data_IF_758004886487
#
_entry.id   IF_758004886487
#
_cell.length_a   1.000
_cell.length_b   1.000
_cell.length_c   1.000
_cell.angle_alpha   90.00
_cell.angle_beta   90.00
_cell.angle_gamma   90.00
#
_symmetry.space_group_name_H-M   'P 1'
#
loop_
_entity.id
_entity.type
_entity.pdbx_description
1 polymer ?
#
# COMPACT_ATOMS: atom_id res chain seq x y z
N UNK A 1 35.54 -6.17 2.50
CA UNK A 1 34.66 -5.94 4.31
C UNK A 1 35.00 -7.13 4.96
N UNK A 2 34.21 -8.01 4.40
CA UNK A 2 34.45 -9.40 5.27
C UNK A 2 35.52 -9.81 5.76
N UNK A 3 36.59 -9.80 4.63
CA UNK A 3 38.15 -10.44 5.37
C UNK A 3 38.55 -10.22 6.38
N UNK A 4 38.27 -8.64 6.52
CA UNK A 4 39.30 -8.35 7.75
C UNK A 4 38.34 -8.57 9.33
N UNK A 5 37.17 -8.96 9.37
CA UNK A 5 36.51 -9.51 10.22
C UNK A 5 36.98 -11.40 10.70
N UNK A 6 37.14 -11.76 9.40
CA UNK A 6 37.30 -13.43 9.46
C UNK A 6 38.82 -13.34 9.96
N UNK A 7 39.30 -12.75 9.87
CA UNK A 7 41.13 -12.95 10.61
C UNK A 7 41.54 -12.51 11.70
N UNK A 8 40.52 -11.51 12.70
CA UNK A 8 40.87 -10.75 13.53
C UNK A 8 39.97 -11.99 14.66
N UNK A 9 41.41 -12.77 15.57
CA UNK A 9 40.87 -13.77 16.80
C UNK A 9 40.28 -13.26 17.61
N UNK A 10 40.22 -12.13 17.93
CA UNK A 10 39.46 -11.65 19.13
C UNK A 10 37.91 -11.38 18.38
N UNK A 11 37.28 -11.37 17.18
CA UNK A 11 36.34 -10.99 16.48
C UNK A 11 35.91 -13.00 16.45
N UNK A 12 36.68 -13.82 16.09
CA UNK A 12 35.93 -14.94 16.00
C UNK A 12 35.92 -15.96 17.51
N UNK A 13 36.45 -15.34 18.36
CA UNK A 13 35.86 -15.93 19.90
C UNK A 13 34.02 -15.25 20.20
N UNK A 14 33.58 -13.89 19.75
CA UNK A 14 32.58 -13.82 19.66
C UNK A 14 31.88 -15.01 19.45
N UNK A 15 30.98 -15.45 20.75
CA UNK A 15 30.17 -16.73 20.26
C UNK A 15 28.77 -16.06 19.93
N UNK A 16 28.12 -16.72 19.33
CA UNK A 16 26.68 -16.52 18.91
C UNK A 16 25.70 -16.40 20.58
N UNK A 17 24.74 -14.85 20.75
CA UNK A 17 24.63 -14.98 22.20
C UNK A 17 23.23 -15.78 22.05
N UNK A 18 23.17 -16.55 22.83
CA UNK A 18 21.66 -17.42 23.05
C UNK A 18 20.58 -16.45 23.01
N UNK A 19 19.46 -16.94 22.66
CA UNK A 19 18.29 -16.48 22.62
C UNK A 19 17.82 -15.56 23.27
N UNK A 20 18.03 -15.65 24.63
CA UNK A 20 17.78 -14.46 26.16
C UNK A 20 18.99 -13.65 26.25
N UNK A 21 19.83 -13.27 25.07
CA UNK A 21 21.26 -13.07 25.11
C UNK A 21 20.90 -11.87 23.98
N UNK A 22 21.22 -9.96 25.00
CA UNK A 22 21.53 -9.81 26.09
C UNK A 22 20.75 -9.76 27.19
N UNK A 23 21.11 -10.11 28.53
CA UNK A 23 19.82 -9.46 29.46
C UNK A 23 20.14 -8.23 29.88
N UNK A 24 19.02 -7.85 30.53
CA UNK A 24 19.40 -6.22 31.12
C UNK A 24 20.30 -6.38 31.84
N UNK A 25 21.12 -7.11 32.88
CA UNK A 25 22.05 -7.31 33.62
C UNK A 25 23.54 -6.68 32.61
N UNK A 26 23.51 -7.58 31.51
CA UNK A 26 24.54 -7.04 30.57
C UNK A 26 24.60 -6.05 29.49
N UNK A 27 23.36 -5.72 29.95
CA UNK A 27 23.42 -3.80 29.34
C UNK A 27 23.77 -2.59 30.40
N UNK A 28 23.19 -3.62 31.65
CA UNK A 28 23.63 -2.25 32.42
C UNK A 28 25.36 -2.12 32.79
N UNK A 29 26.03 -3.45 32.49
CA UNK A 29 27.37 -3.69 32.51
C UNK A 29 28.33 -2.90 31.66
N UNK A 30 27.54 -3.14 30.78
CA UNK A 30 27.78 -2.71 29.46
C UNK A 30 28.04 -0.61 29.80
N UNK A 31 26.78 -0.51 29.84
CA UNK A 31 26.57 0.86 29.99
C UNK A 31 27.26 1.67 31.17
N UNK A 32 27.74 1.04 31.81
CA UNK A 32 28.68 1.43 33.34
C UNK A 32 30.66 0.80 32.64
N UNK A 33 30.70 0.19 31.49
CA UNK A 33 31.42 -0.32 30.89
C UNK A 33 32.77 1.14 30.90
N UNK A 34 34.19 0.96 31.50
CA UNK A 34 35.22 2.04 31.36
C UNK A 34 35.67 2.01 29.75
N UNK A 35 34.99 1.15 29.02
CA UNK A 35 35.56 1.48 27.26
C UNK A 35 34.53 1.91 27.00
N UNK A 36 34.86 2.54 25.91
CA UNK A 36 33.71 3.75 25.12
C UNK A 36 33.11 2.71 23.98
N UNK A 37 33.22 1.64 23.42
CA UNK A 37 32.85 0.59 22.50
C UNK A 37 31.51 0.28 23.90
N UNK A 38 31.90 -0.39 24.52
CA UNK A 38 30.73 -0.82 25.55
C UNK A 38 29.82 -0.05 26.11
N UNK A 39 30.12 0.79 26.36
CA UNK A 39 29.02 1.48 26.49
C UNK A 39 28.19 2.17 24.99
N UNK A 40 28.78 2.61 24.29
CA UNK A 40 28.10 3.12 22.59
C UNK A 40 27.57 1.43 22.22
N UNK A 41 27.50 0.63 22.39
CA UNK A 41 26.97 -0.70 22.24
C UNK A 41 25.41 -0.76 22.69
N UNK A 42 26.13 -0.33 23.70
CA UNK A 42 24.56 -0.44 25.07
C UNK A 42 24.09 0.37 24.54
N UNK A 43 24.43 1.70 24.27
CA UNK A 43 23.12 2.37 23.89
C UNK A 43 22.36 2.73 22.34
N UNK A 44 23.32 2.25 21.60
CA UNK A 44 22.87 2.25 20.64
C UNK A 44 21.64 0.49 20.55
N UNK A 45 21.85 -0.53 21.20
CA UNK A 45 21.21 -1.74 21.14
C UNK A 45 20.00 -1.56 22.49
N UNK A 46 20.01 -0.48 23.14
CA UNK A 46 18.56 0.10 23.86
C UNK A 46 18.41 0.88 22.89
N UNK A 47 18.64 2.42 21.98
CA UNK A 47 17.77 2.66 21.03
C UNK A 47 17.41 1.91 20.31
N UNK A 48 17.76 1.20 19.68
CA UNK A 48 17.04 -0.54 18.37
C UNK A 48 16.19 -0.54 19.23
N UNK A 49 16.10 -1.12 20.53
CA UNK A 49 15.05 -2.26 21.49
C UNK A 49 13.78 -1.13 20.98
N UNK A 50 14.17 0.27 21.64
CA UNK A 50 13.07 1.34 21.58
C UNK A 50 12.68 1.63 20.52
N UNK A 51 13.46 1.55 19.20
CA UNK A 51 12.73 1.87 18.27
C UNK A 51 11.75 1.04 17.78
N UNK A 52 12.02 -0.44 17.72
CA UNK A 52 11.47 -1.72 17.91
C UNK A 52 10.13 -1.90 18.51
N UNK A 53 10.04 -1.55 19.87
CA UNK A 53 8.68 -0.89 20.57
C UNK A 53 7.68 -0.24 20.32
N UNK A 54 8.17 0.97 19.34
CA UNK A 54 7.36 1.77 18.67
C UNK A 54 7.70 3.06 19.47
N UNK A 55 8.84 3.79 20.29
CA UNK A 55 9.12 4.49 20.48
C UNK A 55 9.35 5.80 20.15
N UNK A 56 8.37 6.62 20.00
CA UNK A 56 8.32 7.62 18.68
C UNK A 56 10.08 8.43 18.72
N UNK A 57 10.15 9.01 19.62
CA UNK A 57 11.67 9.71 20.18
C UNK A 57 13.07 8.78 19.95
N UNK A 58 12.72 7.83 19.60
CA UNK A 58 13.93 6.83 19.56
C UNK A 58 13.94 6.11 17.90
N UNK A 59 12.63 6.26 17.61
CA UNK A 59 11.90 6.24 15.61
C UNK A 59 12.56 7.40 15.53
N UNK A 60 12.72 8.70 15.98
CA UNK A 60 12.64 10.06 15.20
C UNK A 60 14.18 10.55 14.91
N UNK A 61 14.83 9.88 16.50
CA UNK A 61 16.27 9.39 16.19
C UNK A 61 16.94 9.19 15.81
N UNK A 62 16.44 7.80 14.96
CA UNK A 62 16.91 6.50 14.35
C UNK A 62 17.12 7.41 12.68
N UNK A 63 15.40 8.00 12.42
CA UNK A 63 15.50 8.52 11.39
C UNK A 63 16.44 9.66 10.69
N UNK A 64 16.63 10.59 11.92
CA UNK A 64 17.24 11.65 11.71
C UNK A 64 18.48 11.50 11.78
N UNK A 65 19.35 10.60 12.35
CA UNK A 65 21.27 9.76 13.10
C UNK A 65 21.21 9.16 11.59
N UNK A 66 20.37 8.32 11.38
CA UNK A 66 21.10 7.65 9.75
C UNK A 66 20.92 8.40 8.76
N UNK A 67 21.55 8.14 8.64
CA UNK A 67 21.59 8.49 7.03
C UNK A 67 20.96 7.65 5.69
N UNK A 68 19.63 7.77 6.26
CA UNK A 68 18.38 6.69 5.65
C UNK A 68 18.08 7.70 4.53
N UNK A 69 18.86 8.01 3.45
CA UNK A 69 17.92 8.44 2.42
C UNK A 69 17.33 7.78 1.45
N UNK A 70 15.85 7.71 1.89
CA UNK A 70 15.15 7.14 0.74
C UNK A 70 15.36 6.96 -0.83
N UNK A 71 16.10 5.69 -0.76
CA UNK A 71 16.14 6.71 -2.74
C UNK A 71 14.89 6.32 -3.57
N UNK A 72 13.88 6.12 -2.53
CA UNK A 72 12.69 5.97 -3.70
C UNK A 72 11.48 7.11 -3.04
N UNK A 73 11.42 8.02 -3.50
CA UNK A 73 10.62 9.19 -2.66
C UNK A 73 9.03 8.62 -3.37
N UNK A 74 8.49 7.89 -4.16
CA UNK A 74 7.37 7.75 -5.18
C UNK A 74 7.13 6.32 -3.65
N UNK A 75 7.79 5.36 -2.81
CA UNK A 75 7.37 4.37 -2.45
C UNK A 75 7.34 5.64 -0.59
N UNK A 76 7.94 6.64 -0.52
CA UNK A 76 7.55 7.28 0.63
C UNK A 76 6.64 7.86 0.84
N UNK A 77 6.07 8.43 -0.28
CA UNK A 77 4.72 9.13 -0.98
C UNK A 77 3.48 8.46 -0.82
N UNK A 78 3.63 6.98 -1.12
CA UNK A 78 2.78 5.32 -1.04
C UNK A 78 2.52 5.37 0.88
N UNK A 79 3.74 5.31 1.00
CA UNK A 79 3.81 4.96 2.62
C UNK A 79 3.45 6.44 3.61
N UNK A 80 3.22 7.32 3.57
CA UNK A 80 2.46 8.79 3.64
C UNK A 80 1.25 8.13 3.45
N UNK A 81 0.81 7.64 2.68
CA UNK A 81 -0.83 7.90 1.63
C UNK A 81 -1.32 7.03 2.60
N UNK A 82 -0.63 5.83 2.56
CA UNK A 82 -0.99 4.36 3.86
C UNK A 82 -1.06 4.82 5.18
N UNK A 83 -0.34 5.57 5.44
CA UNK A 83 -0.31 5.34 7.53
C UNK A 83 -1.49 7.22 7.23
N UNK A 84 -2.02 7.71 6.58
CA UNK A 84 -2.77 8.68 6.47
C UNK A 84 -4.33 7.44 6.52
N UNK A 85 -4.54 6.50 5.49
CA UNK A 85 -5.59 5.51 5.81
C UNK A 85 -5.38 5.10 7.36
N UNK A 86 -4.30 4.34 7.80
CA UNK A 86 -4.37 3.83 9.04
C UNK A 86 -4.74 5.01 10.11
N UNK A 87 -4.03 6.15 10.27
CA UNK A 87 -4.98 7.17 11.54
C UNK A 87 -6.60 7.22 10.92
N UNK A 88 -7.02 7.75 9.87
CA UNK A 88 -8.46 7.72 9.51
C UNK A 88 -9.10 6.46 9.69
N UNK A 89 -8.85 5.35 9.71
CA UNK A 89 -9.62 4.12 10.36
C UNK A 89 -9.49 3.97 11.85
N UNK A 90 -7.96 4.32 12.33
CA UNK A 90 -8.36 4.51 14.03
C UNK A 90 -9.10 5.45 14.63
N UNK A 91 -9.21 6.49 13.76
CA UNK A 91 -10.55 7.59 14.04
C UNK A 91 -11.75 7.35 14.34
N UNK A 92 -12.28 5.89 13.41
CA UNK A 92 -13.77 6.04 13.29
C UNK A 92 -14.10 4.91 14.71
N UNK A 93 -13.41 4.42 15.26
CA UNK A 93 -13.86 3.48 16.37
C UNK A 93 -12.92 3.66 17.69
N UNK A 94 -14.13 3.84 18.92
CA UNK A 94 -13.07 3.17 20.29
C UNK A 94 -12.80 1.94 20.53
N UNK A 95 -12.90 0.99 19.35
CA UNK A 95 -12.71 -0.28 19.44
C UNK A 95 -11.61 -0.92 19.08
N UNK A 96 -10.94 -2.21 19.58
CA UNK A 96 -10.14 -2.50 19.49
C UNK A 96 -8.81 -3.07 17.98
N UNK A 97 -8.80 -1.52 17.70
CA UNK A 97 -7.65 -1.35 16.39
C UNK A 97 -6.21 -2.34 16.86
N UNK A 98 -6.30 -2.97 15.32
CA UNK A 98 -4.74 -4.03 15.15
C UNK A 98 -4.19 -3.58 14.22
N UNK A 99 -2.43 -3.40 14.53
CA UNK A 99 -2.14 -2.85 13.58
C UNK A 99 -1.08 -4.39 13.09
N UNK A 100 -0.56 -4.56 11.78
CA UNK A 100 0.19 -5.29 11.77
C UNK A 100 1.22 -5.14 10.58
N UNK A 101 2.32 -5.09 10.97
CA UNK A 101 3.74 -5.07 10.01
C UNK A 101 3.78 -5.58 8.81
N UNK A 102 4.57 -4.42 7.94
CA UNK A 102 4.55 -4.48 6.54
C UNK A 102 5.55 -5.82 5.90
N UNK A 103 5.09 -7.38 5.88
CA UNK A 103 6.76 -8.36 5.79
C UNK A 103 6.17 -8.93 4.47
N UNK A 104 7.15 -8.97 4.00
CA UNK A 104 7.21 -9.82 3.01
C UNK A 104 6.24 -11.19 3.02
N UNK A 105 4.32 -11.03 2.18
CA UNK A 105 3.67 -12.27 2.07
C UNK A 105 2.78 -11.69 2.69
N UNK A 106 2.76 -10.51 3.70
CA UNK A 106 1.64 -9.85 4.56
C UNK A 106 1.37 -9.16 3.52
N UNK A 107 -0.28 -8.70 3.13
CA UNK A 107 -0.96 -8.13 2.78
C UNK A 107 -1.44 -6.67 3.56
N UNK A 108 -2.47 -7.36 4.45
CA UNK A 108 -3.22 -6.44 5.60
C UNK A 108 -2.18 -5.95 6.47
N UNK A 109 -3.00 -4.84 6.41
CA UNK A 109 -1.52 -3.45 7.60
C UNK A 109 -2.38 -3.18 8.02
N UNK A 110 -3.71 -3.12 8.38
CA UNK A 110 -4.47 -2.82 9.23
C UNK A 110 -5.95 -3.40 9.42
N UNK A 111 -6.65 -3.75 10.41
CA UNK A 111 -7.34 -4.35 10.73
C UNK A 111 -8.19 -4.04 11.96
N UNK A 112 -9.49 -3.28 11.69
CA UNK A 112 -10.19 -2.90 12.68
C UNK A 112 -11.81 -4.32 12.34
N UNK A 113 -12.07 -4.88 13.92
CA UNK A 113 -13.22 -5.52 14.13
C UNK A 113 -14.16 -5.55 15.37
N UNK A 114 -15.28 -5.30 14.83
CA UNK A 114 -16.07 -5.29 16.00
C UNK A 114 -17.79 -6.61 15.67
N UNK A 115 -18.49 -6.38 16.60
CA UNK A 115 -19.19 -7.21 16.46
C UNK A 115 -20.37 -7.10 15.24
N UNK A 116 -20.35 -5.98 14.53
CA UNK A 116 -21.31 -5.78 13.26
C UNK A 116 -20.21 -5.95 12.47
N UNK A 117 -19.36 -5.31 11.90
CA UNK A 117 -18.11 -4.88 11.01
C UNK A 117 -16.91 -5.11 11.41
N UNK A 118 -15.98 -5.46 9.86
CA UNK A 118 -14.70 -5.84 9.68
C UNK A 118 -14.53 -4.80 8.67
N UNK A 119 -13.31 -3.98 9.17
CA UNK A 119 -12.51 -3.02 7.88
C UNK A 119 -11.08 -3.78 8.19
N UNK A 120 -10.37 -3.95 6.98
CA UNK A 120 -9.33 -4.39 6.32
C UNK A 120 -8.89 -3.15 5.52
N UNK A 121 -7.47 -2.70 5.84
CA UNK A 121 -6.58 -2.47 4.74
C UNK A 121 -5.42 -2.94 4.55
N UNK A 122 -5.67 -2.90 3.26
CA UNK A 122 -4.59 -4.16 2.07
C UNK A 122 -3.23 -3.05 1.82
N UNK A 123 -1.91 -3.02 1.82
CA UNK A 123 -1.06 -2.82 0.50
C UNK A 123 -0.69 -3.76 -0.37
N UNK A 124 -0.94 -3.88 -1.40
CA UNK A 124 -1.24 -4.73 -2.46
C UNK A 124 -0.05 -4.45 -3.11
N UNK A 125 1.23 -5.41 -3.32
CA UNK A 125 2.08 -6.29 -4.30
C UNK A 125 2.14 -7.49 -4.67
N UNK A 126 0.80 -8.11 -4.35
CA UNK A 126 1.29 -9.20 -3.26
C UNK A 126 -0.20 -10.38 -3.75
N UNK A 127 -1.56 -9.74 -4.12
CA UNK A 127 -2.48 -10.71 -3.90
C UNK A 127 -2.59 -11.91 -2.51
N UNK A 128 -3.79 -11.81 -2.33
CA UNK A 128 -4.21 -12.93 -1.02
C UNK A 128 -5.60 -12.52 -0.32
N UNK A 129 -6.56 -11.46 -1.04
CA UNK A 129 -7.84 -11.53 -0.78
C UNK A 129 -8.85 -11.79 -1.22
N UNK A 130 -8.30 -13.13 -2.30
CA UNK A 130 -9.34 -13.27 -2.77
C UNK A 130 -10.09 -12.56 -4.53
N UNK A 131 -9.16 -11.29 -4.56
CA UNK A 131 -9.55 -10.41 -5.19
C UNK A 131 -8.58 -10.17 -6.39
N UNK A 132 -9.34 -10.40 -7.91
CA UNK A 132 -7.97 -10.26 -8.93
C UNK A 132 -8.90 -8.93 -9.76
N UNK A 133 -7.96 -8.35 -10.64
CA UNK A 133 -8.08 -7.28 -11.25
C UNK A 133 -8.11 -7.92 -12.83
N UNK A 134 -8.69 -8.20 -13.46
CA UNK A 134 -8.39 -8.77 -14.99
C UNK A 134 -9.92 -8.70 -16.00
N UNK A 135 -9.33 -7.44 -16.96
CA UNK A 135 -9.73 -7.39 -17.96
C UNK A 135 -9.67 -8.62 -19.09
N UNK A 136 -10.80 -9.31 -18.73
CA UNK A 136 -12.02 -10.19 -19.38
C UNK A 136 -12.51 -9.49 -20.52
N UNK A 137 -11.56 -8.58 -21.67
CA UNK A 137 -12.37 -8.30 -22.63
C UNK A 137 -13.41 -9.53 -22.77
N UNK A 138 -14.82 -9.16 -22.76
CA UNK A 138 -15.63 -10.07 -22.69
C UNK A 138 -15.67 -10.43 -24.68
N UNK A 139 -16.56 -11.83 -24.46
CA UNK A 139 -16.66 -12.33 -25.75
C UNK A 139 -18.01 -11.22 -26.06
N UNK A 140 -17.72 -10.27 -26.42
CA UNK A 140 -18.83 -9.15 -26.92
C UNK A 140 -18.61 -9.87 -28.43
N UNK A 141 -19.90 -10.28 -29.58
CA UNK A 141 -19.55 -10.68 -30.74
C UNK A 141 -18.86 -9.45 -31.39
N UNK A 142 -17.71 -9.97 -32.69
CA UNK A 142 -17.54 -8.41 -32.89
C UNK A 142 -17.94 -7.65 -33.73
N UNK A 143 -19.57 -7.54 -33.95
CA UNK A 143 -20.35 -7.03 -34.19
C UNK A 143 -21.13 -5.59 -33.33
N UNK A 144 -20.54 -5.89 -32.07
CA UNK A 144 -20.56 -5.05 -31.19
C UNK A 144 -19.12 -3.99 -30.08
N UNK A 145 -18.64 -4.96 -31.02
CA UNK A 145 -17.09 -3.85 -30.89
C UNK A 145 -17.10 -2.64 -30.98
N UNK A 146 -16.14 -1.78 -30.41
CA UNK A 146 -16.15 -0.43 -30.37
C UNK A 146 -14.43 -1.10 -31.58
N UNK A 147 -14.17 -0.10 -32.84
CA UNK A 147 -12.86 -0.28 -33.49
C UNK A 147 -11.73 -0.06 -32.79
N UNK A 148 -11.67 0.25 -31.53
CA UNK A 148 -10.45 -0.07 -30.50
C UNK A 148 -10.68 -1.03 -30.08
N UNK A 149 -11.70 -1.58 -29.06
CA UNK A 149 -11.93 -3.10 -29.02
C UNK A 149 -11.48 -4.31 -29.92
N UNK A 150 -12.06 -3.88 -31.12
CA UNK A 150 -11.60 -4.86 -32.34
C UNK A 150 -10.10 -5.02 -32.64
N UNK A 151 -9.52 -3.76 -32.74
CA UNK A 151 -8.12 -3.62 -33.18
C UNK A 151 -7.34 -5.06 -31.94
N UNK A 152 -7.73 -4.29 -30.43
CA UNK A 152 -6.75 -5.01 -29.28
C UNK A 152 -7.10 -6.36 -29.26
N UNK A 153 -8.72 -7.15 -29.47
CA UNK A 153 -8.89 -8.26 -29.69
C UNK A 153 -8.13 -8.75 -30.72
N UNK A 154 -7.85 -8.31 -31.98
CA UNK A 154 -7.04 -8.82 -33.31
C UNK A 154 -5.74 -8.83 -33.37
N UNK A 155 -5.36 -7.82 -32.31
CA UNK A 155 -3.84 -7.85 -32.43
C UNK A 155 -3.49 -8.95 -31.34
N UNK A 156 -4.41 -9.33 -30.16
CA UNK A 156 -3.93 -10.24 -29.38
C UNK A 156 -4.20 -11.32 -30.06
N UNK A 157 -4.83 -11.80 -31.10
CA UNK A 157 -5.30 -12.98 -31.27
C UNK A 157 -4.04 -13.51 -32.52
N UNK A 158 -3.56 -12.92 -32.92
CA UNK A 158 -2.71 -12.49 -34.07
C UNK A 158 -1.26 -12.99 -32.92
N UNK A 159 -1.05 -12.33 -32.09
CA UNK A 159 -0.24 -12.38 -31.12
C UNK A 159 0.47 -14.13 -30.89
N UNK A 160 -1.23 -14.11 -30.66
CA UNK A 160 -1.36 -15.53 -29.65
C UNK A 160 -0.84 -16.93 -30.95
N UNK A 161 -1.80 -16.36 -31.91
CA UNK A 161 -1.64 -17.18 -32.97
C UNK A 161 0.20 -17.39 -34.08
N UNK A 162 0.84 -15.94 -33.57
CA UNK A 162 2.35 -15.92 -34.21
C UNK A 162 2.95 -16.63 -33.22
N UNK A 163 2.45 -16.80 -32.16
CA UNK A 163 3.55 -17.12 -31.23
C UNK A 163 3.32 -18.32 -30.59
N UNK A 164 3.29 -19.73 -30.72
CA UNK A 164 3.07 -20.74 -30.33
C UNK A 164 3.05 -21.20 -28.79
N UNK A 165 4.49 -20.58 -28.55
CA UNK A 165 5.03 -21.44 -27.06
C UNK A 165 5.27 -20.05 -25.92
N UNK A 166 3.97 -18.73 -26.36
CA UNK A 166 3.38 -18.10 -25.31
C UNK A 166 2.12 -17.84 -25.74
N UNK A 167 1.28 -18.01 -24.69
CA UNK A 167 -0.12 -17.02 -24.31
C UNK A 167 0.04 -15.81 -23.64
N UNK A 168 -0.77 -14.56 -24.60
CA UNK A 168 -0.43 -13.66 -24.21
C UNK A 168 -1.62 -13.36 -24.06
N UNK A 169 -1.99 -12.56 -22.56
CA UNK A 169 -3.77 -12.54 -22.20
C UNK A 169 -3.90 -10.66 -21.99
N UNK A 170 -4.44 -10.15 -22.59
CA UNK A 170 -4.94 -8.49 -21.85
C UNK A 170 -4.97 -8.42 -20.30
N UNK A 171 -3.29 -8.53 -20.25
CA UNK A 171 -2.92 -8.08 -18.73
C UNK A 171 -3.04 -7.11 -18.59
N UNK A 172 -4.40 -6.54 -17.46
CA UNK A 172 -4.22 -4.69 -16.39
C UNK A 172 -3.07 -5.27 -15.85
N UNK A 173 -2.04 -4.34 -15.90
CA UNK A 173 -1.00 -4.65 -14.20
C UNK A 173 -1.34 -4.89 -13.52
N UNK A 174 -1.02 -5.90 -12.82
CA UNK A 174 -1.07 -5.80 -10.86
C UNK A 174 -1.44 -5.00 -10.52
N UNK A 175 -2.47 -4.55 -9.61
CA UNK A 175 -2.57 -2.89 -8.96
C UNK A 175 -1.14 -2.39 -7.91
N UNK A 176 -0.30 -1.80 -7.73
CA UNK A 176 0.08 -0.99 -6.84
C UNK A 176 -0.78 -0.50 -6.04
N UNK A 177 -1.49 -0.94 -5.34
CA UNK A 177 -3.13 -0.02 -5.04
C UNK A 177 -2.68 -0.05 -2.89
N UNK A 178 -3.89 0.81 -2.59
CA UNK A 178 -4.49 0.71 -1.17
C UNK A 178 -5.68 0.27 -1.42
N UNK A 179 -5.79 -0.64 -0.89
CA UNK A 179 -7.34 -1.35 -0.62
C UNK A 179 -7.77 -1.37 0.97
N UNK A 180 -8.78 -0.87 1.08
CA UNK A 180 -9.70 -0.61 1.93
C UNK A 180 -11.13 -1.76 1.52
N UNK A 181 -11.28 -2.60 2.38
CA UNK A 181 -12.15 -2.99 2.42
C UNK A 181 -13.44 -3.08 3.92
N UNK A 182 -14.56 -2.87 3.85
CA UNK A 182 -15.17 -3.24 4.73
C UNK A 182 -16.29 -3.80 4.98
N UNK A 183 -16.46 -4.93 5.25
CA UNK A 183 -17.56 -6.16 5.33
C UNK A 183 -18.54 -5.97 6.44
N UNK A 184 -19.22 -6.04 6.80
CA UNK A 184 -20.61 -6.37 7.34
C UNK A 184 -21.24 -7.86 7.46
N UNK A 185 -22.10 -8.51 7.73
CA UNK A 185 -22.82 -9.59 8.13
C UNK A 185 -23.36 -9.82 6.21
N UNK A 186 -23.82 -8.45 5.55
CA UNK A 186 -24.91 -8.49 4.47
C UNK A 186 -24.31 -7.70 3.14
N UNK A 187 -22.89 -7.44 3.54
CA UNK A 187 -22.39 -6.52 2.21
C UNK A 187 -21.10 -6.24 3.22
N UNK A 188 -20.08 -6.34 1.27
CA UNK A 188 -18.88 -5.84 1.40
C UNK A 188 -18.86 -4.92 0.83
N UNK A 189 -17.96 -3.66 0.85
CA UNK A 189 -17.60 -2.31 0.14
C UNK A 189 -16.07 -2.15 0.02
N UNK A 190 -15.96 -1.77 -0.91
CA UNK A 190 -14.60 -1.42 -1.31
C UNK A 190 -14.15 -0.03 -1.66
N UNK A 191 -12.80 0.70 -1.35
CA UNK A 191 -12.39 1.48 -1.56
C UNK A 191 -10.89 1.18 -2.14
N UNK A 192 -10.86 1.54 -3.57
CA UNK A 192 -9.60 1.68 -4.14
C UNK A 192 -8.63 2.71 -4.34
N UNK A 193 -7.31 2.68 -3.92
CA UNK A 193 -6.36 3.82 -4.04
C UNK A 193 -5.50 3.64 -5.06
N UNK A 194 -4.99 4.66 -5.91
CA UNK A 194 -3.79 4.44 -6.34
C UNK A 194 -3.35 5.80 -5.67
N UNK A 195 -2.08 5.94 -5.97
CA UNK A 195 -0.94 6.82 -5.68
C UNK A 195 0.12 7.14 -6.45
N UNK A 196 0.97 8.23 -7.10
CA UNK A 196 1.39 8.99 -7.86
C UNK A 196 1.93 10.08 -7.11
N UNK A 197 3.01 10.10 -6.88
CA UNK A 197 4.12 10.86 -6.80
C UNK A 197 4.38 11.47 -7.52
N UNK A 198 3.72 12.43 -8.53
CA UNK A 198 3.75 13.48 -9.95
C UNK A 198 3.49 14.47 -9.90
N UNK A 199 3.80 15.68 -10.40
CA UNK A 199 2.85 16.47 -10.81
C UNK A 199 2.69 16.70 -12.46
N UNK A 200 3.27 15.31 -12.96
CA UNK A 200 3.17 15.47 -14.44
C UNK A 200 1.78 14.94 -15.30
N UNK A 201 1.06 15.94 -15.49
CA UNK A 201 -0.11 15.30 -16.36
C UNK A 201 -0.23 14.24 -17.09
N UNK A 202 1.10 13.41 -17.87
CA UNK A 202 0.46 12.45 -18.49
C UNK A 202 0.97 10.97 -17.68
N UNK A 203 1.21 11.18 -16.05
CA UNK A 203 1.40 10.33 -15.23
C UNK A 203 -0.13 10.40 -14.27
N UNK A 204 -0.36 11.49 -14.27
CA UNK A 204 -1.56 11.71 -13.45
C UNK A 204 -2.77 11.15 -14.16
N UNK A 205 -3.05 11.36 -15.55
CA UNK A 205 -3.47 10.48 -16.61
C UNK A 205 -3.42 8.79 -16.79
N UNK A 206 -2.51 8.79 -16.46
CA UNK A 206 -2.13 7.50 -16.09
C UNK A 206 -2.83 6.43 -14.69
N UNK A 207 -2.48 7.28 -13.98
CA UNK A 207 -3.21 6.48 -12.58
C UNK A 207 -4.36 7.01 -12.61
N UNK A 208 -5.24 7.86 -13.05
CA UNK A 208 -7.24 7.88 -12.97
C UNK A 208 -7.03 6.73 -14.06
N UNK A 209 -6.84 6.45 -15.61
CA UNK A 209 -7.04 5.55 -16.34
C UNK A 209 -6.65 3.95 -15.04
N UNK A 210 -5.99 4.25 -14.76
CA UNK A 210 -5.19 2.98 -13.91
C UNK A 210 -6.45 2.68 -13.22
N UNK A 211 -6.72 3.81 -12.15
CA UNK A 211 -7.39 3.52 -10.79
C UNK A 211 -8.71 2.89 -11.35
N UNK A 212 -9.38 3.60 -12.80
CA UNK A 212 -10.99 3.51 -13.22
C UNK A 212 -10.65 1.63 -13.57
N UNK A 213 -9.71 1.24 -14.28
CA UNK A 213 -9.54 -0.11 -14.62
C UNK A 213 -9.50 -0.82 -13.47
N UNK A 214 -8.98 -0.82 -12.38
CA UNK A 214 -8.61 -1.75 -11.14
C UNK A 214 -10.42 -2.09 -10.70
N UNK A 215 -11.40 -0.64 -10.72
CA UNK A 215 -12.52 -0.77 -10.71
C UNK A 215 -13.62 -1.44 -11.41
N UNK A 216 -13.39 -1.62 -12.64
CA UNK A 216 -14.46 -1.90 -13.48
C UNK A 216 -13.81 -3.36 -13.71
N UNK A 217 -12.20 -4.07 -13.27
CA UNK A 217 -12.16 -4.70 -13.68
C UNK A 217 -11.78 -5.70 -11.91
N UNK A 218 -12.29 -4.96 -10.86
CA UNK A 218 -12.40 -5.60 -9.62
C UNK A 218 -13.01 -6.98 -9.45
N UNK A 219 -12.66 -7.94 -9.32
CA UNK A 219 -13.49 -9.50 -9.25
C UNK A 219 -13.31 -9.74 -7.48
N UNK A 220 -14.37 -10.33 -7.22
CA UNK A 220 -14.54 -11.12 -5.97
C UNK A 220 -14.82 -12.66 -5.94
N UNK A 221 -14.36 -13.20 -5.59
CA UNK A 221 -14.55 -14.88 -6.17
C UNK A 221 -14.72 -14.80 -7.68
N UNK A 222 -14.44 -14.42 -8.86
CA UNK A 222 -14.17 -14.48 -10.08
C UNK A 222 -15.79 -13.76 -10.32
N UNK A 223 -16.69 -13.12 -9.40
CA UNK A 223 -17.57 -11.90 -9.82
C UNK A 223 -17.48 -10.79 -9.54
N UNK A 224 -17.80 -9.96 -10.63
CA UNK A 224 -17.63 -8.79 -10.91
C UNK A 224 -18.13 -7.92 -9.44
N UNK A 225 -17.80 -7.08 -8.44
CA UNK A 225 -17.99 -6.43 -7.82
C UNK A 225 -18.52 -5.15 -8.02
N UNK A 226 -17.96 -4.73 -9.11
CA UNK A 226 -19.05 -3.30 -9.77
C UNK A 226 -19.26 -3.38 -11.18
N UNK A 227 -20.41 -3.79 -11.42
CA UNK A 227 -21.17 -4.84 -12.92
C UNK A 227 -21.65 -3.13 -13.65
N UNK A 228 -22.84 -3.40 -14.49
CA UNK A 228 -23.30 -2.59 -15.33
C UNK A 228 -24.24 -1.56 -14.26
N UNK A 229 -24.97 -2.45 -13.40
CA UNK A 229 -25.49 -1.58 -12.35
C UNK A 229 -24.91 -0.43 -11.65
N UNK A 230 -23.97 -0.38 -11.58
CA UNK A 230 -22.85 0.21 -10.61
C UNK A 230 -22.07 1.41 -11.75
N UNK A 231 -22.24 1.39 -13.07
CA UNK A 231 -21.55 1.60 -14.03
C UNK A 231 -20.17 1.58 -13.54
N UNK A 232 -19.89 0.24 -13.78
CA UNK A 232 -18.45 -0.37 -13.41
C UNK A 232 -17.57 0.62 -12.44
N UNK A 233 -17.68 1.24 -12.14
CA UNK A 233 -16.85 2.22 -11.18
C UNK A 233 -17.75 2.69 -9.97
N UNK A 234 -19.10 2.27 -9.11
CA UNK A 234 -19.62 2.13 -8.48
C UNK A 234 -20.56 3.64 -8.50
N UNK A 235 -20.50 4.01 -6.94
CA UNK A 235 -20.86 5.08 -6.38
C UNK A 235 -20.06 6.75 -7.19
N UNK A 236 -19.02 6.65 -7.55
CA UNK A 236 -18.08 7.19 -7.81
C UNK A 236 -17.09 8.34 -6.55
N UNK A 237 -17.22 7.11 -5.58
CA UNK A 237 -16.61 7.29 -4.77
C UNK A 237 -15.60 6.24 -4.08
N UNK A 238 -15.36 4.93 -4.55
CA UNK A 238 -14.85 3.64 -4.75
C UNK A 238 -13.28 3.40 -5.27
N UNK A 239 -13.16 4.99 -5.95
CA UNK A 239 -11.98 4.81 -6.67
C UNK A 239 -10.97 6.13 -5.91
N UNK A 240 -10.06 6.24 -5.41
CA UNK A 240 -9.52 7.40 -5.15
C UNK A 240 -7.61 7.57 -5.76
N UNK A 241 -7.54 8.60 -6.48
CA UNK A 241 -6.48 9.41 -6.62
C UNK A 241 -5.53 9.64 -6.09
N UNK A 242 -4.19 9.42 -5.47
CA UNK A 242 -3.78 10.40 -4.43
C UNK A 242 -2.22 10.91 -5.29
N UNK A 243 -2.38 12.37 -5.64
CA UNK A 243 -1.10 13.07 -6.31
C UNK A 243 -0.37 14.03 -5.75
N UNK A 244 1.02 14.17 -6.38
CA UNK A 244 1.39 15.20 -5.58
C UNK A 244 0.86 16.80 -5.57
N UNK A 245 0.93 17.69 -4.82
CA UNK A 245 0.33 18.70 -4.67
C UNK A 245 0.59 19.77 -6.20
N UNK A 246 -0.43 20.33 -6.72
CA UNK A 246 0.03 21.21 -8.32
C UNK A 246 -0.28 22.34 -7.96
N UNK A 247 0.65 23.62 -7.60
CA UNK A 247 0.83 24.65 -7.57
C UNK A 247 0.51 25.64 -8.52
N UNK A 248 -0.77 26.57 -8.42
CA UNK A 248 -0.75 27.32 -9.71
C UNK A 248 -1.67 26.61 -10.48
N UNK A 249 -1.81 25.28 -10.50
CA UNK A 249 -3.17 24.85 -11.17
C UNK A 249 -4.92 24.58 -10.67
N UNK A 250 -5.32 25.16 -11.23
CA UNK A 250 -6.94 25.11 -11.03
C UNK A 250 -7.31 23.65 -10.73
N UNK A 251 -7.85 23.30 -9.98
CA UNK A 251 -8.69 21.60 -10.50
C UNK A 251 -9.77 21.57 -9.83
N UNK A 252 -10.60 20.55 -10.59
CA UNK A 252 -11.77 20.31 -9.87
C UNK A 252 -12.22 20.32 -8.21
N UNK A 253 -13.50 20.55 -7.69
CA UNK A 253 -13.57 20.47 -6.21
C UNK A 253 -13.65 19.21 -6.10
N UNK A 254 -13.59 18.37 -5.11
CA UNK A 254 -13.91 17.19 -4.46
C UNK A 254 -15.29 16.61 -4.66
N UNK A 255 -16.54 17.51 -4.40
CA UNK A 255 -17.48 17.27 -4.60
C UNK A 255 -18.40 16.97 -6.55
N UNK A 256 -17.17 17.40 -7.22
CA UNK A 256 -17.76 17.87 -8.30
C UNK A 256 -17.07 16.65 -8.93
N UNK A 257 -15.82 16.08 -8.80
CA UNK A 257 -15.46 15.13 -9.39
C UNK A 257 -16.20 13.90 -9.57
N UNK A 258 -16.30 13.42 -10.65
CA UNK A 258 -16.81 12.14 -11.19
C UNK A 258 -16.19 10.80 -11.13
N UNK A 259 -17.05 9.73 -10.91
CA UNK A 259 -16.32 8.22 -11.35
C UNK A 259 -15.52 7.92 -10.49
N UNK A 260 -14.61 8.68 -10.21
CA UNK A 260 -13.45 8.46 -8.69
C UNK A 260 -13.28 10.59 -8.22
N UNK A 261 -12.42 9.71 -7.23
CA UNK A 261 -12.18 10.86 -6.43
C UNK A 261 -10.48 11.18 -6.70
N UNK A 262 -9.89 12.77 -6.69
CA UNK A 262 -8.57 12.83 -6.72
C UNK A 262 -8.16 13.57 -5.82
N UNK A 263 -7.55 13.70 -4.74
CA UNK A 263 -7.03 14.47 -3.97
C UNK A 263 -4.93 14.26 -4.09
N UNK A 264 -4.73 15.80 -3.88
CA UNK A 264 -3.29 16.41 -3.74
C UNK A 264 -2.86 15.98 -2.61
N UNK A 265 -1.49 15.70 -2.37
CA UNK A 265 -1.03 15.70 -1.11
C UNK A 265 -1.49 16.42 0.19
N UNK A 266 -1.55 17.46 -0.05
CA UNK A 266 -2.46 18.78 0.97
C UNK A 266 -3.52 18.23 1.39
N UNK A 267 -4.34 17.84 0.27
CA UNK A 267 -5.63 17.46 0.75
C UNK A 267 -5.95 16.14 1.01
N UNK A 268 -5.37 15.19 1.80
CA UNK A 268 -5.10 13.93 2.08
C UNK A 268 -5.72 14.01 3.54
N UNK A 269 -5.25 14.68 4.02
CA UNK A 269 -5.42 15.20 5.80
C UNK A 269 -6.83 15.58 6.07
N UNK A 270 -7.42 16.25 4.75
CA UNK A 270 -8.66 17.05 5.17
C UNK A 270 -9.69 16.72 4.34
N UNK A 271 -9.66 16.12 3.58
CA UNK A 271 -10.85 14.61 2.92
C UNK A 271 -10.75 13.38 3.04
N UNK A 272 -9.80 12.97 3.34
CA UNK A 272 -9.61 11.07 3.16
C UNK A 272 -10.65 10.76 4.44
N UNK A 273 -11.16 11.34 5.07
CA UNK A 273 -12.37 10.64 5.88
C UNK A 273 -13.57 11.23 5.24
N UNK A 274 -13.85 12.18 4.92
CA UNK A 274 -14.91 12.58 4.07
C UNK A 274 -14.94 11.37 2.96
N UNK A 275 -14.23 11.08 2.11
CA UNK A 275 -14.08 9.99 1.18
C UNK A 275 -14.07 8.57 1.78
N UNK A 276 -13.50 8.15 2.49
CA UNK A 276 -14.06 6.62 2.85
C UNK A 276 -14.72 6.52 3.63
N UNK A 277 -15.69 7.22 4.26
CA UNK A 277 -17.15 7.76 4.64
C UNK A 277 -18.26 7.53 3.57
N UNK A 278 -18.16 8.16 2.31
CA UNK A 278 -18.53 8.16 1.33
C UNK A 278 -18.44 6.91 0.45
N UNK A 279 -17.24 6.41 0.46
CA UNK A 279 -16.96 4.94 0.05
C UNK A 279 -17.80 3.85 0.74
N UNK A 280 -17.85 4.07 1.77
CA UNK A 280 -18.06 2.46 2.80
C UNK A 280 -19.82 2.42 3.42
N UNK A 281 -20.14 3.96 3.26
CA UNK A 281 -21.60 4.09 3.92
C UNK A 281 -21.53 4.17 5.53
N UNK A 282 -20.23 4.89 5.77
CA UNK A 282 -19.97 4.62 7.23
C UNK A 282 -19.75 6.17 7.98
#
# INVERSE_FOLDING_TARGET
MRDIFERNVHVSRIRDPSSYEPTERMLERAQASRQPIYREASALLRQYQSAVRGQHDAIERLLKDTAITPDDDDTLFELFVLFRFVETIESFSDDEFRLKPIERGTQKIAHLSNITREVTLYHDNSGGSGLSFRPNVPEKPDEELTRTEFINRAALEVANNYFKEQTFRTVTGRPDVILLEVSTENKRQYLITEVKNSTQTETIRRGIRETIEYLAFMRQDEEFVFDEGTNYVGSGWNGLLVVQDLPGRETTSLDQQQSIKILQAKEVASHLEDVVKAALDI
#
